data_IF_218783239890
#
_entry.id   IF_218783239890
#
_cell.length_a   1.000
_cell.length_b   1.000
_cell.length_c   1.000
_cell.angle_alpha   90.00
_cell.angle_beta   90.00
_cell.angle_gamma   90.00
#
_symmetry.space_group_name_H-M   'P 1'
#
loop_
_entity.id
_entity.type
_entity.pdbx_description
1 polymer ?
#
# COMPACT_ATOMS: atom_id res chain seq x y z
N UNK A 1 11.34 8.90 29.44
CA UNK A 1 10.12 8.50 29.29
C UNK A 1 10.28 7.22 28.25
N UNK A 2 10.11 6.07 28.98
CA UNK A 2 10.18 5.22 27.84
C UNK A 2 9.13 4.96 26.51
N UNK A 3 9.43 5.56 25.95
CA UNK A 3 8.60 5.22 24.42
C UNK A 3 8.14 3.92 23.74
N UNK A 4 7.34 3.09 24.82
CA UNK A 4 6.45 1.91 24.30
C UNK A 4 6.30 1.93 22.97
N UNK A 5 7.00 0.79 22.28
CA UNK A 5 7.51 1.13 20.60
C UNK A 5 5.57 1.39 19.67
N UNK A 6 5.77 2.54 19.22
CA UNK A 6 4.84 2.68 18.29
C UNK A 6 4.71 1.48 17.09
N UNK A 7 3.79 0.75 16.72
CA UNK A 7 3.99 -1.21 16.37
C UNK A 7 4.49 -0.75 14.89
N UNK A 8 5.85 -0.53 14.76
CA UNK A 8 6.80 -0.77 13.58
C UNK A 8 7.24 -2.02 13.39
N UNK A 9 6.54 -3.07 13.75
CA UNK A 9 7.23 -4.52 13.25
C UNK A 9 5.84 -5.44 12.63
N UNK A 10 5.87 -6.00 11.49
CA UNK A 10 5.09 -6.71 10.90
C UNK A 10 5.57 -8.06 10.63
N UNK A 11 4.74 -9.03 11.89
CA UNK A 11 5.28 -10.34 11.67
C UNK A 11 4.21 -11.47 10.56
N UNK A 12 5.00 -11.93 9.40
CA UNK A 12 3.67 -13.24 8.66
C UNK A 12 4.64 -14.71 9.18
N UNK A 13 4.12 -15.30 9.39
CA UNK A 13 4.56 -16.59 9.36
C UNK A 13 4.13 -17.76 8.19
N UNK A 14 4.85 -18.46 8.11
CA UNK A 14 4.53 -19.30 7.19
C UNK A 14 5.20 -21.09 8.18
N UNK A 15 4.09 -21.62 8.52
CA UNK A 15 4.12 -22.96 8.94
C UNK A 15 4.25 -24.09 7.88
N UNK A 16 4.00 -24.06 6.15
CA UNK A 16 3.72 -24.70 5.47
C UNK A 16 5.34 -24.83 5.04
N UNK A 17 5.60 -26.00 4.50
CA UNK A 17 7.43 -26.53 4.04
C UNK A 17 7.75 -26.14 2.95
N UNK A 18 7.31 -25.56 2.41
CA UNK A 18 7.94 -24.55 1.46
C UNK A 18 7.11 -23.34 1.42
N UNK A 19 8.28 -22.23 1.15
CA UNK A 19 8.65 -20.81 0.69
C UNK A 19 7.26 -20.40 -0.03
N UNK A 20 6.83 -19.39 0.63
CA UNK A 20 5.65 -18.71 0.08
C UNK A 20 6.09 -17.07 -0.18
N UNK A 21 5.75 -16.60 -1.42
CA UNK A 21 5.28 -15.28 -1.83
C UNK A 21 3.96 -14.55 -1.65
N UNK A 22 3.57 -13.62 -1.10
CA UNK A 22 2.08 -13.57 -0.82
C UNK A 22 1.63 -12.02 -0.68
N UNK A 23 0.31 -11.41 -1.13
CA UNK A 23 0.46 -10.34 -1.11
C UNK A 23 -0.15 -10.37 0.47
N UNK A 24 0.11 -9.17 1.14
CA UNK A 24 -0.36 -9.47 2.82
C UNK A 24 -0.97 -8.09 2.61
N UNK A 25 -2.35 -8.07 3.32
CA UNK A 25 -3.26 -6.65 3.87
C UNK A 25 -2.67 -6.30 5.10
N UNK A 26 -3.07 -5.11 5.25
CA UNK A 26 -3.07 -4.85 6.83
C UNK A 26 -4.07 -3.60 6.92
N UNK A 27 -5.23 -3.87 7.59
CA UNK A 27 -6.18 -2.93 7.78
C UNK A 27 -5.53 -1.54 8.58
N UNK A 28 -5.98 0.02 7.99
CA UNK A 28 -5.60 1.17 8.46
C UNK A 28 -6.21 0.77 10.13
N UNK A 29 -6.74 0.26 10.29
CA UNK A 29 -7.27 0.10 12.17
C UNK A 29 -5.97 -0.33 12.58
N UNK A 30 -5.01 -1.02 12.05
CA UNK A 30 -3.55 -1.63 12.78
C UNK A 30 -2.75 -0.69 12.92
N UNK A 31 -3.05 0.59 11.46
CA UNK A 31 -1.75 1.36 11.79
C UNK A 31 -1.99 2.86 12.14
N UNK A 32 -2.96 2.96 12.97
CA UNK A 32 -3.38 3.78 13.52
C UNK A 32 -2.28 5.11 14.46
N UNK A 33 -1.92 3.97 15.17
CA UNK A 33 -0.53 4.37 16.04
C UNK A 33 0.49 5.10 15.39
N UNK A 34 0.91 4.86 13.89
CA UNK A 34 1.54 5.22 13.21
C UNK A 34 1.16 6.79 12.37
N UNK A 35 -0.09 6.65 11.83
CA UNK A 35 -0.92 7.38 11.14
C UNK A 35 -1.09 8.57 12.16
N UNK A 36 -1.63 8.44 13.35
CA UNK A 36 -2.16 9.46 13.98
C UNK A 36 -0.52 10.74 14.20
N UNK A 37 0.98 10.43 14.09
CA UNK A 37 2.21 11.27 14.03
C UNK A 37 2.24 11.34 12.63
N UNK A 38 1.62 10.12 11.29
CA UNK A 38 2.61 10.36 10.28
C UNK A 38 1.88 10.53 8.77
N UNK A 39 1.35 11.32 7.68
CA UNK A 39 1.24 10.89 6.57
C UNK A 39 1.16 9.81 6.12
N UNK A 40 0.04 9.12 5.70
CA UNK A 40 0.24 7.99 4.78
C UNK A 40 1.59 8.14 3.39
N UNK A 41 1.38 8.86 3.28
CA UNK A 41 2.36 9.19 2.07
C UNK A 41 3.41 9.24 2.26
N UNK A 42 4.06 8.99 3.69
CA UNK A 42 4.79 8.64 4.11
C UNK A 42 5.66 7.50 4.97
N UNK A 43 4.63 6.10 4.84
CA UNK A 43 4.96 5.13 5.37
C UNK A 43 5.80 4.83 4.44
N UNK A 44 6.54 3.70 5.17
CA UNK A 44 7.20 2.47 4.14
C UNK A 44 7.58 1.40 4.82
N UNK A 45 7.49 0.41 4.28
CA UNK A 45 7.97 -0.67 4.30
C UNK A 45 9.16 -1.27 4.24
N UNK A 46 10.21 -1.95 5.10
CA UNK A 46 11.15 -2.31 4.78
C UNK A 46 11.01 -3.98 5.67
N UNK A 47 12.24 -4.58 4.71
CA UNK A 47 12.72 -6.18 5.36
C UNK A 47 13.59 -5.85 6.13
N UNK A 48 13.83 -7.33 6.83
CA UNK A 48 14.86 -7.01 7.72
C UNK A 48 16.32 -6.65 7.69
N UNK A 49 16.45 -6.33 6.20
CA UNK A 49 17.85 -6.28 5.52
C UNK A 49 17.56 -4.63 5.57
N UNK A 50 16.71 -3.80 5.51
CA UNK A 50 16.36 -2.99 5.31
C UNK A 50 16.06 -2.28 4.02
N UNK A 51 15.96 -3.35 3.10
CA UNK A 51 15.49 -2.83 2.25
C UNK A 51 14.05 -2.35 1.90
N UNK A 52 13.53 -1.25 0.95
CA UNK A 52 12.61 -0.85 0.71
C UNK A 52 10.93 -1.77 -0.17
N UNK A 53 10.46 -2.30 0.62
CA UNK A 53 9.35 -2.79 -0.51
C UNK A 53 8.51 -1.73 -0.81
N UNK A 54 7.72 -2.62 -2.42
CA UNK A 54 6.64 -1.33 -2.59
C UNK A 54 5.24 -2.01 -2.06
N UNK A 55 4.56 -1.25 -1.71
CA UNK A 55 3.27 -1.03 -1.15
C UNK A 55 2.19 -0.44 -1.64
N UNK A 56 0.79 -0.42 -2.17
CA UNK A 56 0.02 0.16 -2.30
C UNK A 56 -1.16 0.51 -1.35
N UNK A 57 -1.80 1.74 -1.37
CA UNK A 57 -2.74 1.43 -0.70
C UNK A 57 -4.13 1.67 -1.62
N UNK A 58 -4.87 1.10 -0.72
CA UNK A 58 -6.83 0.49 -1.66
C UNK A 58 -7.83 1.17 -0.60
N UNK A 59 -8.34 2.03 -1.16
CA UNK A 59 -9.68 2.47 -1.07
C UNK A 59 -10.84 1.37 -1.96
N UNK A 60 -11.36 0.51 -0.81
CA UNK A 60 -12.34 -0.06 -2.12
C UNK A 60 -13.74 0.28 -1.66
N UNK A 61 -14.06 1.33 -0.89
CA UNK A 61 -15.56 1.64 -0.69
C UNK A 61 -15.64 3.18 -1.37
N UNK A 62 -15.03 3.77 -2.08
CA UNK A 62 -14.57 4.71 -3.23
C UNK A 62 -14.61 6.19 -2.15
N UNK A 63 -14.61 6.46 -0.70
CA UNK A 63 -15.00 7.59 0.21
C UNK A 63 -13.92 8.90 -0.12
N UNK A 64 -12.54 7.96 -0.65
CA UNK A 64 -11.66 8.69 -0.39
C UNK A 64 -10.48 9.06 0.54
N UNK A 65 -10.86 7.72 1.41
CA UNK A 65 -9.62 7.55 2.95
C UNK A 65 -9.54 5.91 2.59
N UNK A 66 -8.31 5.50 2.56
CA UNK A 66 -7.35 4.19 2.78
C UNK A 66 -8.22 3.41 3.28
N UNK A 67 -8.23 1.95 3.16
CA UNK A 67 -8.48 0.96 3.80
C UNK A 67 -7.58 0.11 4.60
N UNK A 68 -6.92 0.21 3.46
CA UNK A 68 -6.31 -1.06 3.93
C UNK A 68 -4.54 -0.97 2.86
N UNK A 69 -3.16 -1.38 3.47
CA UNK A 69 -1.92 -1.06 2.98
C UNK A 69 -1.67 -2.83 2.42
N UNK A 70 -1.36 -3.18 1.01
CA UNK A 70 -1.11 -3.96 0.62
C UNK A 70 0.67 -4.05 0.70
N UNK A 71 1.13 -5.50 0.67
CA UNK A 71 2.67 -5.42 0.17
C UNK A 71 3.26 -6.96 -0.58
N UNK A 72 3.78 -7.30 -0.80
CA UNK A 72 4.50 -8.74 -1.11
C UNK A 72 5.11 -8.87 0.20
N UNK A 73 4.98 -10.46 0.53
CA UNK A 73 5.79 -10.59 1.50
C UNK A 73 6.19 -12.34 1.00
N UNK A 74 7.66 -12.32 1.53
CA UNK A 74 8.09 -13.65 0.72
C UNK A 74 9.13 -14.09 2.44
N UNK A 75 8.39 -15.54 2.41
CA UNK A 75 8.42 -16.13 3.78
C UNK A 75 8.89 -17.74 3.53
N UNK A 76 10.01 -18.11 4.22
CA UNK A 76 10.83 -19.49 4.02
C UNK A 76 9.70 -20.49 4.71
N UNK A 77 9.90 -21.39 4.35
CA UNK A 77 9.43 -22.91 4.69
C UNK A 77 9.39 -22.89 6.60
N UNK A 78 8.35 -22.67 6.88
CA UNK A 78 8.63 -23.23 8.55
C UNK A 78 9.01 -21.78 9.12
N UNK A 79 9.18 -20.66 8.81
CA UNK A 79 9.43 -19.79 9.09
C UNK A 79 9.08 -18.41 9.43
N UNK A 80 9.57 -17.26 10.01
CA UNK A 80 8.69 -15.73 10.16
C UNK A 80 9.37 -14.75 9.45
N UNK A 81 8.69 -14.44 8.50
CA UNK A 81 9.69 -13.33 8.01
C UNK A 81 9.19 -11.79 8.79
N UNK A 82 10.17 -10.86 9.29
CA UNK A 82 10.07 -9.36 9.87
C UNK A 82 10.06 -8.64 8.80
N UNK A 83 8.97 -7.44 8.96
CA UNK A 83 9.05 -6.24 8.27
C UNK A 83 8.99 -4.71 9.41
N UNK A 84 9.82 -4.03 9.06
CA UNK A 84 9.66 -2.63 9.73
C UNK A 84 8.87 -1.61 8.78
N UNK A 85 7.89 -0.84 9.56
CA UNK A 85 7.12 0.39 9.55
C UNK A 85 8.25 1.52 9.53
N UNK A 86 8.12 2.26 8.58
CA UNK A 86 9.10 3.47 8.91
C UNK A 86 8.09 5.41 8.50
N UNK A 87 8.71 5.82 8.93
CA UNK A 87 8.45 7.20 8.09
C UNK A 87 9.42 7.79 7.24
N UNK A 88 9.22 8.04 6.36
CA UNK A 88 10.31 8.76 5.24
C UNK A 88 10.06 9.70 4.40
N UNK A 89 10.29 10.57 4.45
CA UNK A 89 9.54 12.37 4.46
C UNK A 89 9.78 12.30 3.00
N UNK A 90 10.68 11.56 2.32
CA UNK A 90 11.28 11.33 0.87
C UNK A 90 10.24 10.58 -0.25
N UNK A 91 9.70 11.23 -0.88
CA UNK A 91 8.35 10.58 -1.72
C UNK A 91 9.49 9.95 -2.40
N UNK A 92 9.59 8.82 -3.16
CA UNK A 92 10.37 7.85 -4.23
C UNK A 92 8.67 7.16 -4.64
N UNK A 93 8.55 8.13 -5.26
CA UNK A 93 7.48 7.68 -6.21
C UNK A 93 8.26 6.44 -6.78
N UNK A 94 8.07 5.29 -6.11
CA UNK A 94 7.66 3.88 -7.03
C UNK A 94 6.31 3.20 -7.29
N UNK A 95 5.18 4.62 -7.80
CA UNK A 95 3.85 4.08 -8.13
C UNK A 95 3.99 3.37 -9.42
N UNK A 96 3.74 2.15 -9.97
CA UNK A 96 3.79 1.99 -11.37
C UNK A 96 2.50 2.79 -12.10
N UNK A 97 3.44 4.22 -12.93
CA UNK A 97 2.71 4.52 -13.69
C UNK A 97 1.57 4.37 -14.50
N UNK A 98 0.44 3.35 -14.03
CA UNK A 98 -0.48 3.41 -15.03
C UNK A 98 -0.53 3.93 -16.55
N UNK A 99 -0.07 3.85 -17.03
CA UNK A 99 0.37 4.57 -18.97
C UNK A 99 -1.24 4.09 -19.00
N UNK A 100 -2.34 3.86 -18.73
CA UNK A 100 -3.59 4.30 -19.88
C UNK A 100 -3.20 5.69 -20.44
N UNK A 101 -2.62 5.49 -21.75
CA UNK A 101 -2.84 6.76 -22.29
C UNK A 101 -4.15 6.29 -22.83
N UNK A 102 -5.51 6.70 -22.93
CA UNK A 102 -6.45 7.08 -23.39
C UNK A 102 -6.20 7.68 -24.76
N UNK A 103 -5.97 6.95 -25.90
CA UNK A 103 -5.39 7.43 -27.25
C UNK A 103 -6.48 8.41 -27.84
N UNK A 104 -7.31 8.69 -27.06
CA UNK A 104 -8.69 9.70 -27.40
C UNK A 104 -9.20 10.72 -26.86
N UNK A 105 -8.36 10.86 -26.07
CA UNK A 105 -8.38 12.59 -25.14
C UNK A 105 -7.28 13.38 -25.98
N UNK A 106 -7.44 13.52 -27.24
CA UNK A 106 -6.72 14.63 -28.00
C UNK A 106 -8.01 15.89 -28.41
N UNK A 107 -8.18 16.91 -28.04
CA UNK A 107 -9.02 18.33 -28.30
C UNK A 107 -9.77 17.96 -29.71
N UNK A 108 -11.32 18.11 -29.00
CA UNK A 108 -12.32 19.01 -30.20
C UNK A 108 -13.69 18.57 -30.12
N UNK A 109 -14.41 17.63 -29.67
CA UNK A 109 -15.51 17.61 -29.38
C UNK A 109 -16.25 17.98 -28.73
N UNK A 110 -17.28 19.24 -28.43
CA UNK A 110 -18.53 19.13 -27.82
C UNK A 110 -19.80 18.25 -28.20
N UNK A 111 -19.75 17.43 -27.16
CA UNK A 111 -20.87 17.04 -26.77
C UNK A 111 -21.99 16.80 -26.33
N UNK A 112 -23.13 17.52 -27.37
CA UNK A 112 -24.64 18.61 -27.39
C UNK A 112 -25.16 16.74 -26.89
N UNK A 113 -26.01 17.07 -25.65
CA UNK A 113 -26.85 16.20 -25.64
C UNK A 113 -27.93 15.92 -26.54
N UNK A 114 -28.25 14.52 -26.74
CA UNK A 114 -28.86 14.10 -27.84
C UNK A 114 -30.42 13.91 -26.79
N UNK A 115 -31.68 14.65 -27.45
CA UNK A 115 -32.50 14.35 -26.79
C UNK A 115 -33.19 12.85 -27.07
N UNK A 116 -33.84 12.46 -25.79
CA UNK A 116 -34.53 11.33 -25.87
C UNK A 116 -35.80 11.37 -26.62
N UNK A 117 -36.40 11.14 -27.70
CA UNK A 117 -37.84 10.56 -27.70
C UNK A 117 -37.82 9.66 -28.70
N UNK A 118 -38.87 8.99 -28.63
CA UNK A 118 -39.54 7.91 -27.79
C UNK A 118 -39.76 7.07 -28.86
#
# INVERSE_FOLDING_TARGET
MNLLNAQKTIRVDNPLNFSRKEIVSIPVSQLKSFLNKNKEANLRIKDANGNPLVIQWVDYDGDGQNDELLFEATVEAGKKAVYHIVADAKPRSRIPKFLLTPGWFRKGWTIMPGRMTG
#
